data_IF_399684530309
#
_entry.id   IF_399684530309
#
_cell.length_a   1.000
_cell.length_b   1.000
_cell.length_c   1.000
_cell.angle_alpha   90.00
_cell.angle_beta   90.00
_cell.angle_gamma   90.00
#
_symmetry.space_group_name_H-M   'P 1'
#
loop_
_entity.id
_entity.type
_entity.pdbx_description
1 polymer ?
#
# COMPACT_ATOMS: atom_id res chain seq x y z
N UNK A 1 18.01 17.24 10.73
CA UNK A 1 18.27 16.43 11.61
C UNK A 1 16.75 15.88 12.43
N UNK A 2 16.03 14.78 12.19
CA UNK A 2 14.18 14.27 11.71
C UNK A 2 14.12 13.09 13.60
N UNK A 3 14.40 13.80 14.49
CA UNK A 3 14.51 12.62 16.18
C UNK A 3 12.79 11.56 15.27
N UNK A 4 12.91 10.59 14.61
CA UNK A 4 12.29 9.65 14.88
C UNK A 4 11.58 9.38 16.03
N UNK A 5 10.66 9.76 16.59
CA UNK A 5 9.85 8.92 17.66
C UNK A 5 10.14 7.29 17.92
N UNK A 6 10.19 7.29 19.36
CA UNK A 6 10.48 5.59 19.36
C UNK A 6 9.35 5.24 19.37
N UNK A 7 8.38 5.75 18.99
CA UNK A 7 7.01 4.96 18.96
C UNK A 7 6.74 5.22 17.61
N UNK A 8 7.02 6.15 16.83
CA UNK A 8 7.26 5.46 15.35
C UNK A 8 7.83 4.24 14.74
N UNK A 9 8.64 3.50 15.54
CA UNK A 9 8.97 2.43 15.63
C UNK A 9 8.40 1.33 16.16
N UNK A 10 7.37 1.13 17.07
CA UNK A 10 6.64 -0.18 17.61
C UNK A 10 5.17 -0.26 16.44
N UNK A 11 5.64 -0.57 15.35
CA UNK A 11 4.68 -1.03 14.37
C UNK A 11 4.75 -2.79 14.94
N UNK A 12 3.19 -3.07 14.58
CA UNK A 12 3.00 -4.39 14.79
C UNK A 12 3.18 -5.44 13.33
N UNK A 13 4.03 -6.61 14.01
CA UNK A 13 4.42 -6.97 12.51
C UNK A 13 3.19 -7.39 11.52
N UNK A 14 3.23 -7.55 10.17
CA UNK A 14 2.25 -8.10 9.68
C UNK A 14 2.10 -9.42 10.35
N UNK A 15 0.55 -9.56 9.63
CA UNK A 15 -0.24 -10.96 9.92
C UNK A 15 -0.23 -11.59 8.93
N UNK A 16 0.52 -12.34 8.48
CA UNK A 16 0.46 -13.66 6.87
C UNK A 16 -0.07 -14.77 7.22
N UNK A 17 -1.31 -14.47 6.51
CA UNK A 17 -2.23 -16.16 6.46
C UNK A 17 -1.89 -16.66 4.85
N UNK A 18 -2.40 -17.98 5.03
CA UNK A 18 -2.02 -18.61 4.01
C UNK A 18 -2.91 -17.72 2.41
N UNK A 19 -2.24 -17.68 1.17
CA UNK A 19 -2.88 -16.98 0.33
C UNK A 19 -3.82 -18.46 -0.29
N UNK A 20 -5.07 -17.68 -0.65
CA UNK A 20 -6.29 -18.42 -1.41
C UNK A 20 -6.97 -17.85 -2.53
N UNK A 21 -5.82 -18.80 -3.88
CA UNK A 21 -6.29 -18.32 -4.65
C UNK A 21 -7.40 -18.10 -5.39
N UNK A 22 -8.38 -18.84 -5.21
CA UNK A 22 -9.83 -18.82 -5.49
C UNK A 22 -10.96 -17.87 -4.65
N UNK A 23 -10.21 -17.34 -3.28
CA UNK A 23 -10.59 -16.19 -2.61
C UNK A 23 -10.89 -14.97 -2.99
N UNK A 24 -11.74 -14.74 -2.06
CA UNK A 24 -12.46 -13.32 -3.03
C UNK A 24 -11.64 -12.45 -2.20
N UNK A 25 -12.26 -11.07 -3.25
CA UNK A 25 -11.75 -9.80 -2.97
C UNK A 25 -12.79 -9.08 -2.75
N UNK A 26 -12.91 -7.94 -2.07
CA UNK A 26 -13.28 -6.56 -2.05
C UNK A 26 -14.21 -6.07 -3.03
N UNK A 27 -15.54 -6.46 -3.34
CA UNK A 27 -16.56 -6.44 -4.51
C UNK A 27 -17.25 -4.93 -4.46
N UNK A 28 -16.77 -4.25 -3.19
CA UNK A 28 -17.67 -2.93 -2.72
C UNK A 28 -15.99 -1.73 -2.99
N UNK A 29 -16.55 -0.86 -1.93
CA UNK A 29 -15.69 0.31 -1.91
C UNK A 29 -14.74 -0.06 -0.55
N UNK A 30 -13.38 -0.26 -0.95
CA UNK A 30 -12.07 -0.01 0.14
C UNK A 30 -12.67 1.16 1.18
N UNK A 31 -12.08 0.92 2.73
CA UNK A 31 -12.08 1.79 3.22
C UNK A 31 -11.67 2.87 3.29
N UNK A 32 -10.78 2.72 2.81
CA UNK A 32 -9.46 3.93 2.55
C UNK A 32 -8.89 3.51 1.30
N UNK A 33 -8.55 4.56 0.34
CA UNK A 33 -7.52 4.50 -0.86
C UNK A 33 -7.11 5.68 -1.14
N UNK A 34 -5.36 5.32 -1.07
CA UNK A 34 -4.42 6.31 -1.59
C UNK A 34 -3.90 5.79 -3.13
N UNK A 35 -4.34 7.54 -3.54
CA UNK A 35 -3.92 7.50 -5.19
C UNK A 35 -2.72 8.25 -5.57
N UNK A 36 -1.67 8.10 -6.46
CA UNK A 36 -1.17 8.57 -7.36
C UNK A 36 -1.17 9.29 -8.24
N UNK A 37 -2.40 9.92 -8.89
CA UNK A 37 -3.20 10.16 -10.10
C UNK A 37 -1.67 10.48 -11.36
N UNK A 38 -2.00 9.63 -12.70
CA UNK A 38 -1.35 10.27 -13.14
C UNK A 38 -1.47 11.62 -13.68
N UNK A 39 -0.84 12.43 -14.75
CA UNK A 39 -1.40 13.42 -15.12
C UNK A 39 -1.94 13.48 -16.42
N UNK A 40 -2.30 12.33 -17.32
CA UNK A 40 -2.22 12.35 -18.75
C UNK A 40 -3.36 11.08 -19.16
N UNK A 41 -3.09 10.16 -18.02
CA UNK A 41 -3.63 8.77 -18.38
C UNK A 41 -4.37 8.23 -17.04
N UNK A 42 -5.59 7.84 -17.46
CA UNK A 42 -7.27 7.28 -17.33
C UNK A 42 -6.29 6.38 -15.78
N UNK A 43 -5.53 5.76 -15.69
CA UNK A 43 -4.91 4.83 -15.33
C UNK A 43 -4.33 5.82 -13.92
N UNK A 44 -4.43 5.32 -12.33
CA UNK A 44 -3.17 6.01 -11.03
C UNK A 44 -2.03 5.23 -11.38
N UNK A 45 -0.65 6.18 -11.10
CA UNK A 45 0.58 5.83 -11.25
C UNK A 45 0.81 4.98 -10.12
N UNK A 46 0.29 5.03 -9.11
CA UNK A 46 -0.26 4.37 -7.65
C UNK A 46 -1.22 4.30 -7.13
N UNK A 47 -1.48 3.33 -6.64
CA UNK A 47 -2.78 2.85 -5.88
C UNK A 47 -2.61 1.98 -4.97
N UNK A 48 -3.11 2.47 -3.62
CA UNK A 48 -3.02 1.81 -2.21
C UNK A 48 -4.62 1.80 -1.60
N UNK A 49 -5.14 0.34 -1.35
CA UNK A 49 -6.27 0.24 -0.95
C UNK A 49 -6.48 -0.36 -0.10
N UNK A 50 -7.13 0.12 1.18
CA UNK A 50 -6.93 -0.47 2.71
C UNK A 50 -8.82 -0.96 2.86
N UNK A 51 -8.93 -2.18 3.60
CA UNK A 51 -10.39 -2.59 4.04
C UNK A 51 -9.90 -3.41 5.30
N UNK A 52 -11.18 -2.81 6.23
CA UNK A 52 -11.08 -3.76 7.46
C UNK A 52 -11.93 -5.02 7.05
N UNK A 53 -11.12 -6.24 7.69
CA UNK A 53 -11.53 -7.37 7.49
C UNK A 53 -12.86 -7.72 8.87
N UNK A 54 -13.89 -8.31 8.30
CA UNK A 54 -15.02 -8.77 9.90
C UNK A 54 -14.52 -9.22 11.29
N UNK A 55 -13.22 -9.72 10.85
CA UNK A 55 -11.88 -9.97 12.11
C UNK A 55 -11.40 -9.05 12.83
N UNK A 56 -11.48 -7.47 12.24
CA UNK A 56 -11.30 -6.76 13.21
C UNK A 56 -9.54 -6.04 12.37
N UNK A 57 -9.33 -7.20 11.86
CA UNK A 57 -7.90 -6.75 11.13
C UNK A 57 -8.02 -5.87 10.20
N UNK A 58 -6.83 -4.93 9.88
CA UNK A 58 -6.96 -4.65 8.52
C UNK A 58 -6.05 -5.24 7.77
N UNK A 59 -6.37 -5.40 6.33
CA UNK A 59 -6.16 -5.83 4.79
C UNK A 59 -5.53 -4.50 3.79
N UNK A 60 -4.56 -4.65 2.95
CA UNK A 60 -4.61 -4.01 2.15
C UNK A 60 -4.17 -4.60 1.04
N UNK A 61 -4.11 -3.51 -0.13
CA UNK A 61 -3.54 -3.73 -1.70
C UNK A 61 -2.11 -2.59 -1.97
N UNK A 62 -1.66 -3.27 -2.93
CA UNK A 62 -0.67 -2.25 -3.48
C UNK A 62 -0.75 -2.11 -5.15
N UNK A 63 -0.69 -1.58 -5.91
CA UNK A 63 -0.60 -1.50 -7.13
C UNK A 63 0.16 -0.13 -7.60
N UNK A 64 0.65 -0.69 -8.40
CA UNK A 64 1.52 0.43 -9.46
C UNK A 64 1.92 0.14 -10.86
N UNK A 65 2.16 1.17 -11.66
CA UNK A 65 2.87 1.19 -12.76
C UNK A 65 3.49 2.45 -13.38
N UNK A 66 4.58 1.96 -13.86
CA UNK A 66 6.07 2.29 -14.15
C UNK A 66 6.57 2.24 -15.32
N UNK A 67 6.68 2.84 -16.43
CA UNK A 67 7.89 2.79 -17.57
C UNK A 67 7.47 1.34 -17.69
N UNK A 68 6.14 1.16 -18.45
CA UNK A 68 5.59 -0.20 -18.85
C UNK A 68 5.63 -1.45 -18.13
N UNK A 69 6.41 -1.17 -16.97
CA UNK A 69 6.10 -2.15 -15.79
C UNK A 69 5.08 -2.07 -14.79
N UNK A 70 4.38 -3.16 -13.98
CA UNK A 70 3.28 -2.36 -12.78
C UNK A 70 3.05 -4.17 -12.54
N UNK A 71 2.14 -3.70 -11.87
CA UNK A 71 1.21 -4.55 -11.07
C UNK A 71 0.64 -4.26 -9.79
N UNK A 72 -0.51 -5.56 -9.89
CA UNK A 72 -1.84 -4.86 -8.55
C UNK A 72 -2.43 -5.93 -8.26
N UNK A 73 -3.23 -5.30 -7.35
CA UNK A 73 -4.15 -6.29 -6.51
C UNK A 73 -5.31 -5.95 -6.33
N UNK A 74 -6.30 -5.95 -5.98
CA UNK A 74 -7.62 -5.68 -5.48
C UNK A 74 -7.14 -5.77 -3.97
N UNK A 75 -7.71 -5.15 -2.93
CA UNK A 75 -7.73 -5.68 -1.71
C UNK A 75 -8.34 -6.89 -1.07
N UNK A 76 -8.13 -7.38 -0.62
CA UNK A 76 -8.73 -8.59 -0.25
C UNK A 76 -8.19 -9.79 0.56
N UNK A 77 -9.24 -10.87 1.55
CA UNK A 77 -8.70 -11.58 2.34
C UNK A 77 -8.02 -13.28 1.91
N UNK A 78 -8.00 -13.31 0.73
CA UNK A 78 -7.78 -14.14 -0.43
C UNK A 78 -6.07 -13.64 -0.24
N UNK A 79 -5.39 -12.73 0.04
CA UNK A 79 -4.04 -12.49 -0.06
C UNK A 79 -3.19 -12.80 0.91
N UNK A 80 -3.80 -12.73 1.93
CA UNK A 80 -3.11 -13.45 3.72
C UNK A 80 -2.83 -12.05 4.11
N UNK A 81 -2.55 -10.90 3.59
CA UNK A 81 -1.98 -9.67 4.13
C UNK A 81 -2.81 -9.31 4.97
N UNK A 82 -2.49 -9.30 6.25
CA UNK A 82 -3.33 -8.31 7.48
C UNK A 82 -2.03 -7.36 8.54
N UNK A 83 -2.34 -6.64 9.05
CA UNK A 83 -2.07 -5.50 10.17
C UNK A 83 -3.14 -5.76 11.41
N UNK A 84 -2.29 -5.39 12.41
CA UNK A 84 -3.82 -4.58 13.53
C UNK A 84 -4.53 -3.70 13.36
N UNK A 85 -3.48 -2.77 12.47
CA UNK A 85 -3.96 -0.98 12.48
C UNK A 85 -3.94 -1.11 11.24
N UNK A 86 -4.76 0.14 10.67
CA UNK A 86 -4.63 1.20 9.29
C UNK A 86 -3.76 1.47 8.84
N UNK A 87 -2.91 1.62 10.10
CA UNK A 87 -1.70 2.92 10.08
C UNK A 87 -0.61 1.53 9.01
N UNK A 88 -0.61 0.58 9.99
CA UNK A 88 0.49 -0.81 10.21
C UNK A 88 0.11 -1.15 8.72
N UNK A 89 -1.09 -1.68 7.54
CA UNK A 89 -1.60 -1.92 6.77
C UNK A 89 -1.07 -0.96 5.83
N UNK A 90 -1.34 0.53 5.88
CA UNK A 90 -0.46 1.36 4.71
C UNK A 90 1.05 1.69 4.36
N UNK A 91 1.86 1.15 6.35
CA UNK A 91 3.00 1.32 5.99
C UNK A 91 3.57 0.04 5.03
N UNK A 92 2.55 -1.17 5.18
CA UNK A 92 3.24 -2.33 4.92
C UNK A 92 2.96 -2.48 3.27
N UNK A 93 1.61 -2.10 2.38
CA UNK A 93 1.43 -1.46 1.63
C UNK A 93 2.52 -0.38 0.21
N UNK A 94 2.81 0.24 1.45
CA UNK A 94 3.76 1.49 0.77
C UNK A 94 5.39 0.79 0.90
N UNK A 95 5.56 -0.12 1.84
CA UNK A 95 6.37 -0.97 1.66
C UNK A 95 6.87 -1.76 0.60
N UNK A 96 5.48 -2.78 0.01
CA UNK A 96 5.53 -4.17 -0.62
C UNK A 96 6.08 -3.12 -2.17
N UNK A 97 5.50 -1.66 -2.59
CA UNK A 97 5.75 -1.22 -3.80
C UNK A 97 6.92 -0.29 -3.73
N UNK A 98 7.62 0.14 -2.56
CA UNK A 98 8.76 0.06 -2.81
C UNK A 98 10.32 -1.11 -2.59
N UNK A 99 9.80 -2.10 -2.12
CA UNK A 99 10.78 -3.31 -2.23
C UNK A 99 10.91 -3.60 -3.97
N UNK A 100 9.48 -3.63 -4.65
CA UNK A 100 9.36 -3.52 -5.60
C UNK A 100 10.50 -3.02 -6.94
N UNK A 101 10.29 -1.50 -6.15
CA UNK A 101 10.81 -0.26 -6.86
C UNK A 101 12.43 0.05 -7.14
N UNK A 102 12.45 -0.29 -5.45
CA UNK A 102 13.95 0.24 -5.12
C UNK A 102 14.91 -0.40 -6.27
N UNK A 103 15.25 -0.59 -7.03
CA UNK A 103 16.45 -1.42 -7.78
C UNK A 103 15.64 -0.77 -9.02
N UNK A 104 14.93 0.01 -9.34
CA UNK A 104 14.58 0.13 -10.80
C UNK A 104 14.53 1.29 -10.92
N UNK A 105 15.01 1.68 -12.27
CA UNK A 105 16.41 3.30 -12.37
C UNK A 105 14.50 3.66 -13.21
N UNK A 106 14.44 4.76 -13.04
CA UNK A 106 13.52 5.28 -13.88
C UNK A 106 12.54 7.19 -13.52
N UNK A 107 12.20 7.84 -14.03
CA UNK A 107 11.77 9.09 -13.70
C UNK A 107 10.33 8.68 -13.23
N UNK A 108 9.46 7.84 -13.46
CA UNK A 108 8.20 6.89 -12.99
C UNK A 108 8.49 6.31 -11.34
N UNK A 109 8.91 5.77 -11.22
CA UNK A 109 9.69 5.02 -10.18
C UNK A 109 10.15 5.99 -9.10
N UNK A 110 11.16 6.89 -9.40
CA UNK A 110 11.34 7.99 -8.39
C UNK A 110 10.14 8.75 -7.88
N UNK A 111 9.03 9.08 -9.19
CA UNK A 111 8.24 9.78 -8.18
C UNK A 111 6.73 8.91 -7.37
N UNK A 112 6.96 7.53 -7.79
CA UNK A 112 6.38 6.59 -6.66
C UNK A 112 7.06 6.71 -5.65
N UNK A 113 7.97 6.79 -5.22
CA UNK A 113 8.89 5.88 -4.37
C UNK A 113 8.82 7.99 -3.70
N UNK A 114 9.17 8.78 -3.88
CA UNK A 114 8.69 9.87 -3.59
C UNK A 114 7.33 10.40 -2.73
N UNK A 115 6.21 9.72 -3.16
CA UNK A 115 4.91 9.23 -2.63
C UNK A 115 5.36 8.58 -1.71
N UNK A 116 5.91 7.24 -1.58
CA UNK A 116 5.84 6.29 -0.38
C UNK A 116 6.65 7.41 0.45
N UNK A 117 7.39 7.77 0.36
CA UNK A 117 8.44 8.24 1.72
C UNK A 117 7.17 9.10 2.18
N UNK A 118 6.49 10.00 1.74
CA UNK A 118 5.70 10.91 1.83
C UNK A 118 4.25 10.09 2.86
N UNK A 119 3.85 8.89 2.19
CA UNK A 119 2.97 8.48 3.46
C UNK A 119 3.30 7.74 4.19
N UNK A 120 4.52 7.15 4.06
CA UNK A 120 5.63 6.57 5.37
C UNK A 120 5.55 7.93 6.61
N UNK A 121 5.71 8.99 6.18
CA UNK A 121 6.02 9.99 7.26
C UNK A 121 4.69 10.90 7.57
N UNK A 122 4.05 10.84 6.79
CA UNK A 122 2.90 11.60 7.36
C UNK A 122 1.53 10.93 6.16
N UNK A 123 0.61 9.37 6.79
CA UNK A 123 -0.33 9.44 6.80
C UNK A 123 -1.75 10.29 6.13
N UNK A 124 -1.09 11.31 6.83
CA UNK A 124 -3.02 11.92 6.65
C UNK A 124 -2.49 13.19 5.64
N UNK A 125 -1.58 13.59 4.95
CA UNK A 125 -1.44 14.39 4.16
C UNK A 125 -1.55 14.34 2.76
N UNK A 126 -2.33 13.32 2.53
CA UNK A 126 -2.99 12.35 1.07
C UNK A 126 -3.90 11.73 1.37
N UNK A 127 -4.66 11.40 2.54
CA UNK A 127 -6.24 11.30 2.71
C UNK A 127 -7.02 11.76 2.84
#
# INVERSE_FOLDING_TARGET
>A
MQQLSLFDTLRSPAIRKPVEPHGGVIQGDPDAVYRLRHPRLAWDRAKIELHQHTDGLWMWSASFHCDNFGGGYRVGPKWGRFAQTRDDALFYAASEIEERLKDKPGKEAALVLAWIVTLKENPKALS
#
